data_IF_743655500814
#
_entry.id   IF_743655500814
#
_cell.length_a   1.000
_cell.length_b   1.000
_cell.length_c   1.000
_cell.angle_alpha   90.00
_cell.angle_beta   90.00
_cell.angle_gamma   90.00
#
_symmetry.space_group_name_H-M   'P 1'
#
loop_
_entity.id
_entity.type
_entity.pdbx_description
1 polymer ?
#
# COMPACT_ATOMS: atom_id res chain seq x y z
N UNK A 1 16.07 -33.14 16.32
CA UNK A 1 17.21 -31.82 16.95
C UNK A 1 16.61 -31.22 15.84
N UNK A 2 14.84 -30.41 15.98
CA UNK A 2 14.56 -29.47 14.77
C UNK A 2 14.77 -28.04 15.97
N UNK A 3 16.14 -27.37 15.10
CA UNK A 3 16.19 -26.16 15.34
C UNK A 3 15.04 -25.65 14.10
N UNK A 4 13.87 -25.12 14.05
CA UNK A 4 13.23 -24.66 13.38
C UNK A 4 13.84 -23.60 12.93
N UNK A 5 13.21 -22.96 11.43
CA UNK A 5 13.92 -22.25 10.14
C UNK A 5 13.72 -20.91 11.26
N UNK A 6 13.00 -20.85 12.20
CA UNK A 6 12.66 -19.46 12.61
C UNK A 6 13.62 -18.85 13.42
N UNK A 7 14.51 -19.59 13.96
CA UNK A 7 15.30 -19.55 14.87
C UNK A 7 16.64 -18.53 13.82
N UNK A 8 16.90 -19.16 12.69
CA UNK A 8 18.13 -18.46 11.74
C UNK A 8 17.35 -17.07 11.24
N UNK A 9 16.57 -16.67 11.13
CA UNK A 9 15.98 -15.01 10.77
C UNK A 9 16.23 -14.24 11.72
N UNK A 10 15.82 -14.59 13.14
CA UNK A 10 15.95 -13.87 13.95
C UNK A 10 16.95 -13.33 14.49
N UNK A 11 18.35 -14.36 13.53
CA UNK A 11 19.96 -13.84 14.01
C UNK A 11 20.49 -13.07 12.86
N UNK A 12 19.99 -13.34 11.75
CA UNK A 12 20.50 -12.42 11.14
C UNK A 12 20.62 -10.91 11.02
N UNK A 13 21.98 -10.52 10.88
CA UNK A 13 22.35 -9.16 10.49
C UNK A 13 22.20 -8.54 9.36
N UNK A 14 21.10 -7.33 9.12
CA UNK A 14 21.43 -6.69 7.80
C UNK A 14 22.48 -6.47 7.07
N UNK A 15 23.21 -6.95 5.79
CA UNK A 15 23.99 -6.21 5.23
C UNK A 15 23.97 -4.62 5.22
N UNK A 16 24.97 -3.89 4.65
CA UNK A 16 24.96 -2.98 4.02
C UNK A 16 23.67 -2.48 2.59
N UNK A 17 23.01 -1.58 2.93
CA UNK A 17 21.68 -1.69 2.40
C UNK A 17 20.57 -2.06 2.39
N UNK A 18 20.35 -2.96 3.84
CA UNK A 18 19.31 -3.65 3.83
C UNK A 18 19.25 -3.53 5.78
N UNK A 19 17.57 -4.03 5.68
CA UNK A 19 17.11 -3.32 6.77
C UNK A 19 16.26 -4.68 7.39
N UNK A 20 16.04 -4.71 8.15
CA UNK A 20 15.46 -5.81 8.87
C UNK A 20 14.25 -5.25 9.65
N UNK A 21 13.07 -5.88 9.21
CA UNK A 21 11.63 -5.22 9.65
C UNK A 21 10.84 -6.25 10.10
N UNK A 22 10.18 -5.81 11.57
CA UNK A 22 9.63 -6.55 12.07
C UNK A 22 8.07 -6.55 11.60
N UNK A 23 7.58 -7.20 11.21
CA UNK A 23 6.02 -6.90 11.07
C UNK A 23 4.89 -6.85 11.58
N UNK A 24 4.05 -5.91 11.15
CA UNK A 24 2.99 -5.39 11.70
C UNK A 24 1.49 -5.79 11.03
N UNK A 25 1.30 -5.52 9.82
CA UNK A 25 0.16 -5.99 9.29
C UNK A 25 0.54 -6.01 7.80
N UNK A 26 0.12 -7.54 6.86
CA UNK A 26 -0.04 -7.44 5.50
C UNK A 26 -0.92 -7.19 5.01
N UNK A 27 -1.52 -6.39 3.62
CA UNK A 27 -2.49 -6.51 2.98
C UNK A 27 -1.99 -7.11 1.62
N UNK A 28 -3.14 -7.58 1.03
CA UNK A 28 -2.96 -8.82 0.24
C UNK A 28 -4.00 -8.07 -0.58
N UNK A 29 -3.98 -8.06 -2.38
CA UNK A 29 -5.25 -6.91 -3.18
C UNK A 29 -4.67 -7.99 -4.53
N UNK A 30 -4.88 -7.50 -5.48
CA UNK A 30 -5.19 -7.82 -6.88
C UNK A 30 -3.59 -7.11 -7.36
N UNK A 31 -3.23 -5.61 -6.16
CA UNK A 31 -1.86 -5.28 -7.13
C UNK A 31 -0.69 -5.97 -6.26
N UNK A 32 -0.72 -7.16 -5.91
CA UNK A 32 0.09 -7.95 -4.62
C UNK A 32 0.22 -7.69 -3.13
N UNK A 33 1.05 -7.87 -2.42
CA UNK A 33 1.55 -8.21 -1.03
C UNK A 33 1.78 -6.66 -0.57
N UNK A 34 1.31 -6.13 0.06
CA UNK A 34 2.20 -4.76 0.35
C UNK A 34 2.21 -5.17 2.36
N UNK A 35 3.27 -5.23 3.13
CA UNK A 35 3.84 -5.24 4.63
C UNK A 35 4.18 -3.92 4.75
N UNK A 36 4.12 -3.89 5.96
CA UNK A 36 3.91 -3.28 6.83
C UNK A 36 4.54 -3.24 8.30
N UNK A 37 5.59 -2.42 8.49
CA UNK A 37 6.07 -3.12 10.31
C UNK A 37 7.22 -1.75 10.50
N UNK A 38 8.33 -2.45 11.52
CA UNK A 38 8.72 -1.61 12.21
C UNK A 38 10.28 -1.91 11.78
N UNK A 39 11.54 -0.96 12.15
CA UNK A 39 12.82 -1.41 11.64
C UNK A 39 13.43 -2.01 13.00
N UNK A 40 13.72 -2.94 13.12
CA UNK A 40 14.32 -3.80 13.98
C UNK A 40 15.65 -3.36 14.01
N UNK A 41 16.18 -3.46 12.92
CA UNK A 41 18.04 -3.39 12.87
C UNK A 41 18.03 -2.76 11.40
N UNK A 42 19.72 -2.60 11.26
CA UNK A 42 20.06 -1.79 9.98
C UNK A 42 21.05 -2.10 10.46
N UNK A 43 22.29 -2.06 9.08
CA UNK A 43 23.83 -1.79 9.10
C UNK A 43 24.01 -1.20 9.88
N UNK A 44 25.56 -1.01 10.00
CA UNK A 44 26.07 0.27 11.39
C UNK A 44 26.05 1.21 10.11
N UNK A 45 26.41 1.55 8.56
CA UNK A 45 26.77 2.57 8.04
C UNK A 45 25.01 2.85 7.25
N UNK A 46 23.87 2.28 7.60
CA UNK A 46 22.70 2.90 6.76
C UNK A 46 22.38 4.03 7.10
N UNK A 47 21.83 4.80 6.18
CA UNK A 47 21.83 6.16 5.78
C UNK A 47 20.24 6.70 5.82
N UNK A 48 19.62 5.98 5.14
CA UNK A 48 18.26 5.88 5.29
C UNK A 48 16.97 6.16 6.34
N UNK A 49 17.17 4.69 6.67
CA UNK A 49 16.31 4.19 8.00
C UNK A 49 16.74 3.97 9.52
N UNK A 50 16.37 4.17 10.36
CA UNK A 50 16.89 3.82 11.70
C UNK A 50 15.88 2.82 12.15
N UNK A 51 15.83 2.18 13.34
CA UNK A 51 15.82 1.51 14.50
C UNK A 51 14.70 2.27 15.20
N UNK A 52 13.15 1.36 15.16
CA UNK A 52 12.14 2.31 15.08
C UNK A 52 11.04 2.84 14.44
N UNK A 53 11.63 3.05 12.98
CA UNK A 53 11.29 3.52 11.82
C UNK A 53 10.06 2.87 11.29
N UNK A 54 9.37 3.63 10.88
CA UNK A 54 7.72 2.84 10.62
C UNK A 54 8.04 2.74 9.04
N UNK A 55 7.81 1.56 8.31
CA UNK A 55 7.54 1.59 7.00
C UNK A 55 7.18 0.48 6.71
N UNK A 56 6.54 0.74 5.30
CA UNK A 56 5.83 0.17 4.21
C UNK A 56 7.05 -0.63 2.32
N UNK A 57 6.47 -1.90 2.55
CA UNK A 57 7.50 -2.19 0.96
C UNK A 57 6.44 -3.05 0.75
N UNK A 58 6.69 -3.26 -0.84
CA UNK A 58 5.98 -4.70 -1.88
C UNK A 58 6.87 -5.45 -1.53
N UNK A 59 6.37 -6.95 -1.13
CA UNK A 59 6.85 -8.25 -1.00
C UNK A 59 6.66 -9.41 -1.49
N UNK A 60 7.26 -10.73 -0.89
CA UNK A 60 5.93 -11.68 -0.74
C UNK A 60 5.09 -12.22 0.62
N UNK A 61 4.48 -12.57 0.69
CA UNK A 61 3.90 -12.57 2.07
C UNK A 61 4.97 -13.48 3.22
N UNK A 62 5.12 -12.72 4.29
CA UNK A 62 6.19 -13.05 5.08
C UNK A 62 5.82 -14.93 5.89
N UNK A 63 6.99 -15.59 6.13
CA UNK A 63 6.67 -16.41 6.27
C UNK A 63 7.26 -16.61 7.77
N UNK A 64 7.90 -15.66 8.45
CA UNK A 64 8.35 -15.33 9.91
C UNK A 64 8.19 -13.88 10.59
N UNK A 65 8.15 -13.34 11.40
CA UNK A 65 7.67 -12.30 12.44
C UNK A 65 9.19 -11.12 12.02
N UNK A 66 9.87 -11.43 11.06
CA UNK A 66 11.10 -10.76 10.44
C UNK A 66 11.41 -10.85 8.89
N UNK A 67 11.71 -9.47 8.50
CA UNK A 67 12.15 -10.04 7.07
C UNK A 67 13.65 -8.92 7.22
N UNK A 68 14.08 -9.63 5.88
CA UNK A 68 15.16 -8.39 5.42
C UNK A 68 15.05 -7.84 4.11
N UNK A 69 14.77 -6.50 3.87
CA UNK A 69 14.85 -5.85 3.08
C UNK A 69 15.68 -4.77 2.32
N UNK A 70 15.68 -4.69 1.32
CA UNK A 70 16.53 -3.61 0.77
C UNK A 70 16.08 -2.04 0.97
N UNK A 71 17.13 -1.14 1.53
CA UNK A 71 16.70 0.01 2.13
C UNK A 71 15.42 0.53 0.90
N UNK A 72 16.33 0.89 -0.45
CA UNK A 72 15.86 1.47 -1.44
C UNK A 72 14.14 0.92 -1.99
N UNK A 73 13.49 0.22 -1.10
CA UNK A 73 12.22 -0.71 -1.56
C UNK A 73 11.29 -0.14 -0.41
N UNK A 74 12.11 0.32 0.45
CA UNK A 74 10.90 0.74 1.71
C UNK A 74 10.18 2.48 1.76
N UNK A 75 9.11 2.58 2.39
CA UNK A 75 8.20 3.77 2.12
C UNK A 75 8.50 3.84 3.49
N UNK A 76 8.61 5.20 4.07
CA UNK A 76 8.51 5.66 5.48
C UNK A 76 6.68 5.99 5.53
N UNK A 77 6.20 5.35 6.88
CA UNK A 77 5.21 5.23 7.17
C UNK A 77 4.72 5.84 8.47
N UNK A 78 4.09 7.63 7.77
CA UNK A 78 3.94 8.58 9.42
C UNK A 78 3.20 7.70 10.62
N UNK A 79 3.63 8.67 11.61
CA UNK A 79 3.33 8.19 12.70
C UNK A 79 1.82 7.89 13.45
N UNK A 80 1.08 9.05 12.86
CA UNK A 80 -0.30 9.10 12.66
C UNK A 80 -1.33 8.19 11.39
N UNK A 81 -0.50 7.69 10.43
CA UNK A 81 -1.06 6.75 10.05
C UNK A 81 -0.74 5.10 10.15
N UNK A 82 -2.23 4.52 10.44
CA UNK A 82 -2.09 2.87 11.14
C UNK A 82 -1.69 2.29 10.61
N UNK A 83 -0.40 0.76 10.74
CA UNK A 83 -0.24 -0.25 9.84
C UNK A 83 -1.35 -0.73 9.18
N UNK A 84 -2.40 -0.85 9.78
CA UNK A 84 -3.51 -1.50 8.61
C UNK A 84 -3.96 -0.67 7.56
N UNK A 85 -3.88 0.59 7.71
CA UNK A 85 -4.33 1.28 6.51
C UNK A 85 -3.19 1.62 5.26
N UNK A 86 -1.91 1.93 6.30
CA UNK A 86 -0.65 1.81 5.07
C UNK A 86 -0.60 0.14 4.05
N UNK A 87 -1.04 -1.20 5.18
CA UNK A 87 -1.28 -2.29 4.83
C UNK A 87 -2.08 -2.80 3.30
N UNK A 88 -3.06 -2.01 3.78
CA UNK A 88 -4.42 -2.30 3.13
C UNK A 88 -5.28 -1.34 2.06
N UNK A 89 -4.45 0.23 2.46
CA UNK A 89 -5.26 0.90 1.14
C UNK A 89 -4.29 1.61 0.51
N UNK A 90 -2.43 1.46 0.77
CA UNK A 90 -1.98 1.85 0.07
C UNK A 90 -1.44 1.60 -1.24
N UNK A 91 -1.60 0.52 -1.63
CA UNK A 91 -1.47 -0.08 -3.23
C UNK A 91 -2.49 0.58 -3.77
N UNK A 92 -3.79 0.11 -3.69
CA UNK A 92 -5.05 0.85 -4.53
C UNK A 92 -4.94 2.61 -4.46
N UNK A 93 -4.62 3.23 -3.17
CA UNK A 93 -4.41 4.36 -3.27
C UNK A 93 -3.28 5.01 -3.76
N UNK A 94 -2.16 4.38 -3.99
CA UNK A 94 -1.00 4.73 -4.82
C UNK A 94 -1.71 4.80 -6.52
N UNK A 95 -2.16 3.40 -6.92
CA UNK A 95 -2.82 3.44 -8.26
C UNK A 95 -3.97 4.45 -8.63
N UNK A 96 -4.92 4.79 -7.40
CA UNK A 96 -6.25 5.79 -7.35
C UNK A 96 -5.25 7.44 -7.70
N UNK A 97 -4.31 7.61 -7.04
CA UNK A 97 -3.26 8.81 -7.08
C UNK A 97 -2.99 9.07 -8.61
N UNK A 98 -2.53 8.13 -9.26
CA UNK A 98 -1.51 8.48 -10.60
C UNK A 98 -3.20 7.99 -11.72
N UNK A 99 -3.99 7.34 -11.53
CA UNK A 99 -5.04 7.81 -12.14
C UNK A 99 -5.63 9.57 -12.21
N UNK A 100 -5.75 9.88 -11.08
CA UNK A 100 -6.64 11.30 -10.90
C UNK A 100 -5.29 12.15 -10.84
N UNK A 101 -3.98 12.23 -11.39
CA UNK A 101 -2.94 13.20 -10.84
C UNK A 101 -2.12 12.92 -12.18
N UNK A 102 -1.53 11.72 -12.61
CA UNK A 102 -1.08 11.43 -14.00
C UNK A 102 -1.71 11.11 -15.13
N UNK A 103 -2.60 10.21 -15.21
CA UNK A 103 -3.64 10.00 -16.30
C UNK A 103 -4.36 11.21 -16.79
N UNK A 104 -4.98 11.47 -15.58
CA UNK A 104 -6.24 12.82 -15.73
C UNK A 104 -4.89 13.90 -14.28
N UNK A 105 -6.26 15.08 -14.77
CA UNK A 105 -5.58 16.46 -13.83
C UNK A 105 -6.74 16.27 -13.23
N UNK A 106 -7.37 16.14 -12.28
CA UNK A 106 -8.61 15.93 -11.86
C UNK A 106 -8.19 16.67 -10.62
N UNK A 107 -9.22 18.02 -9.93
CA UNK A 107 -9.01 18.63 -9.51
C UNK A 107 -10.29 19.29 -8.86
N UNK A 108 -10.69 20.43 -8.62
CA UNK A 108 -11.74 20.54 -7.24
C UNK A 108 -12.57 21.21 -8.66
N UNK A 109 -14.16 21.49 -8.65
CA UNK A 109 -15.19 21.46 -9.43
C UNK A 109 -15.22 20.53 -10.70
N UNK A 110 -14.53 19.33 -10.97
CA UNK A 110 -14.13 18.60 -12.12
C UNK A 110 -15.42 17.63 -11.94
N UNK A 111 -16.34 17.33 -13.07
CA UNK A 111 -17.26 16.71 -12.97
C UNK A 111 -16.54 14.71 -13.98
N UNK A 112 -16.54 14.46 -12.59
CA UNK A 112 -15.90 12.80 -12.95
C UNK A 112 -17.11 11.85 -12.75
N UNK A 113 -17.26 11.10 -13.73
CA UNK A 113 -17.39 9.62 -14.13
C UNK A 113 -16.53 8.42 -13.93
N UNK A 114 -16.64 7.70 -13.21
CA UNK A 114 -16.16 6.15 -12.97
C UNK A 114 -16.69 5.18 -13.16
N UNK A 115 -16.67 4.68 -14.67
CA UNK A 115 -17.16 3.39 -15.20
C UNK A 115 -16.65 2.05 -14.64
N UNK A 116 -15.40 1.64 -14.19
CA UNK A 116 -14.47 1.30 -14.00
C UNK A 116 -15.06 0.34 -12.55
N UNK A 117 -15.50 -0.77 -12.88
CA UNK A 117 -15.43 -2.05 -11.92
C UNK A 117 -14.74 -3.32 -11.08
N UNK A 118 -13.45 -2.15 -11.12
CA UNK A 118 -12.41 -3.10 -10.50
C UNK A 118 -12.61 -2.55 -9.34
N UNK A 119 -11.41 -3.62 -8.36
CA UNK A 119 -11.74 -3.07 -6.90
C UNK A 119 -10.80 -1.71 -6.50
N UNK A 120 -10.70 -0.87 -7.60
CA UNK A 120 -9.67 0.11 -7.50
C UNK A 120 -10.51 1.02 -7.84
N UNK A 121 -11.70 1.50 -7.98
CA UNK A 121 -12.85 1.91 -8.56
C UNK A 121 -13.29 2.65 -7.57
N UNK A 122 -13.69 1.87 -6.11
CA UNK A 122 -13.58 3.05 -4.87
C UNK A 122 -12.39 3.81 -4.17
N UNK A 123 -11.66 3.86 -4.80
CA UNK A 123 -10.41 3.97 -3.92
C UNK A 123 -10.19 5.08 -5.34
N UNK A 124 -10.82 5.68 -6.54
CA UNK A 124 -10.33 6.44 -7.62
C UNK A 124 -12.04 7.39 -7.00
N UNK A 125 -12.90 7.50 -7.04
CA UNK A 125 -14.09 7.63 -6.66
C UNK A 125 -13.45 8.40 -5.31
N UNK A 126 -13.06 7.85 -4.21
CA UNK A 126 -13.25 8.71 -2.83
C UNK A 126 -11.65 9.59 -3.26
N UNK A 127 -10.80 9.59 -3.73
CA UNK A 127 -9.70 10.08 -4.40
C UNK A 127 -10.11 11.43 -5.25
N UNK A 128 -11.18 11.41 -5.63
CA UNK A 128 -11.63 12.48 -6.91
C UNK A 128 -12.41 13.19 -5.91
N UNK A 129 -13.24 12.79 -5.12
CA UNK A 129 -13.99 13.59 -3.81
C UNK A 129 -13.45 14.60 -3.06
N UNK A 130 -11.87 13.96 -2.53
CA UNK A 130 -10.85 14.43 -1.47
C UNK A 130 -9.99 15.18 -2.45
N UNK A 131 -9.98 15.20 -3.85
CA UNK A 131 -9.37 16.26 -4.70
C UNK A 131 -10.36 17.55 -4.80
N UNK A 132 -11.79 17.85 -4.29
CA UNK A 132 -12.88 18.49 -4.40
C UNK A 132 -13.21 18.39 -5.65
N UNK A 133 -13.62 17.28 -6.70
CA UNK A 133 -14.64 16.82 -7.77
C UNK A 133 -15.43 16.52 -7.51
N UNK A 134 -17.00 16.51 -8.34
CA UNK A 134 -18.17 16.06 -8.24
C UNK A 134 -18.19 14.75 -8.95
N UNK A 135 -18.51 13.71 -8.33
CA UNK A 135 -18.73 12.44 -8.86
C UNK A 135 -20.13 12.58 -9.59
N UNK A 136 -20.30 12.21 -11.07
CA UNK A 136 -21.56 11.98 -12.05
C UNK A 136 -21.61 10.90 -12.36
N UNK A 137 -22.78 10.71 -12.78
CA UNK A 137 -23.32 9.35 -13.83
C UNK A 137 -23.77 9.91 -15.37
N UNK A 138 -23.92 11.23 -15.76
CA UNK A 138 -23.54 11.48 -16.37
C UNK A 138 -23.33 13.30 -17.13
N UNK A 139 -22.48 13.21 -18.10
CA UNK A 139 -22.19 14.99 -18.35
C UNK A 139 -20.65 15.40 -17.13
N UNK A 140 -20.05 14.33 -17.74
CA UNK A 140 -19.02 14.40 -16.45
C UNK A 140 -17.99 15.07 -17.70
N UNK A 141 -16.78 15.63 -16.87
CA UNK A 141 -15.63 16.31 -17.80
C UNK A 141 -14.43 15.19 -18.26
N UNK A 142 -14.37 14.40 -17.36
CA UNK A 142 -13.50 13.54 -17.18
C UNK A 142 -14.62 12.12 -16.93
N UNK A 143 -13.80 11.02 -17.92
CA UNK A 143 -14.41 10.16 -17.56
C UNK A 143 -13.65 8.67 -17.73
N UNK A 144 -13.45 8.52 -16.34
CA UNK A 144 -12.53 7.12 -16.02
C UNK A 144 -12.79 5.82 -16.11
N UNK A 145 -11.98 5.18 -17.08
CA UNK A 145 -12.70 3.75 -17.63
C UNK A 145 -11.72 2.76 -17.33
N UNK A 146 -11.70 1.18 -17.31
CA UNK A 146 -10.70 0.47 -17.58
C UNK A 146 -9.27 0.37 -17.96
N UNK A 147 -9.47 1.25 -19.11
CA UNK A 147 -8.22 1.62 -19.87
C UNK A 147 -7.31 2.50 -19.30
N UNK A 148 -7.62 3.59 -18.40
CA UNK A 148 -6.94 4.57 -17.41
C UNK A 148 -6.22 3.77 -16.08
N UNK A 149 -6.77 2.76 -16.04
CA UNK A 149 -6.28 1.83 -14.81
C UNK A 149 -5.40 1.02 -15.49
N UNK A 150 -5.16 1.18 -16.72
CA UNK A 150 -4.11 -0.24 -17.33
C UNK A 150 -3.23 1.08 -17.86
N UNK A 151 -3.29 2.14 -18.11
CA UNK A 151 -2.26 3.34 -18.31
C UNK A 151 -1.57 3.24 -16.87
N UNK A 152 -2.03 3.26 -15.81
CA UNK A 152 -1.73 4.03 -14.69
C UNK A 152 -0.96 2.81 -14.15
N UNK A 153 -0.82 1.40 -14.49
CA UNK A 153 -0.36 0.67 -13.81
C UNK A 153 0.90 0.69 -14.79
N UNK A 154 0.81 1.01 -15.62
CA UNK A 154 2.13 1.34 -16.99
C UNK A 154 3.24 2.38 -16.32
N UNK A 155 2.93 3.24 -15.47
CA UNK A 155 3.87 4.47 -14.99
C UNK A 155 4.47 3.71 -13.97
N UNK A 156 5.77 4.16 -14.72
CA UNK A 156 6.79 3.71 -14.28
C UNK A 156 7.70 5.46 -13.32
N UNK A 157 7.43 4.79 -11.97
CA UNK A 157 8.17 5.93 -11.58
C UNK A 157 9.75 5.53 -10.67
N UNK A 158 10.47 6.72 -10.75
CA UNK A 158 11.38 6.50 -10.06
C UNK A 158 11.67 7.15 -8.52
N UNK A 159 12.68 6.50 -7.67
CA UNK A 159 12.46 6.30 -6.04
C UNK A 159 12.23 7.75 -5.87
N UNK A 160 12.53 9.37 -6.29
CA UNK A 160 11.63 10.28 -5.81
C UNK A 160 10.95 10.40 -5.54
N UNK A 161 10.31 10.16 -6.93
CA UNK A 161 8.78 10.22 -6.92
C UNK A 161 8.11 9.16 -6.59
N UNK A 162 8.22 8.01 -5.97
CA UNK A 162 7.43 7.31 -5.13
C UNK A 162 7.31 7.04 -3.69
N UNK A 163 8.38 8.19 -3.30
CA UNK A 163 8.41 9.14 -1.92
C UNK A 163 7.53 10.02 -2.07
N UNK A 164 7.14 10.90 -2.94
CA UNK A 164 6.53 11.75 -3.25
C UNK A 164 4.97 11.10 -3.47
N UNK A 165 5.06 10.27 -4.58
CA UNK A 165 3.47 9.36 -4.38
C UNK A 165 3.15 9.52 -3.25
N UNK A 166 3.97 8.42 -1.88
CA UNK A 166 3.35 8.33 -0.57
C UNK A 166 2.90 9.55 -0.08
N UNK A 167 3.50 10.37 -0.09
CA UNK A 167 3.61 11.21 0.79
C UNK A 167 2.27 11.87 0.64
N UNK A 168 1.50 12.23 -0.89
CA UNK A 168 0.23 12.42 -2.03
C UNK A 168 -0.70 11.19 -0.83
N UNK A 169 -0.72 9.95 -0.35
CA UNK A 169 -1.14 9.04 -0.26
C UNK A 169 -1.40 9.17 1.28
N UNK A 170 -0.61 9.28 2.02
CA UNK A 170 -0.83 9.62 3.43
C UNK A 170 -1.36 10.53 3.79
N UNK A 171 -1.21 11.96 3.06
CA UNK A 171 -2.33 13.02 2.85
C UNK A 171 -3.37 12.85 2.48
N UNK A 172 -4.08 11.98 1.93
CA UNK A 172 -5.20 11.37 1.36
C UNK A 172 -5.62 10.68 2.53
N UNK A 173 -4.98 9.59 3.42
CA UNK A 173 -5.44 8.89 4.03
C UNK A 173 -5.67 9.37 5.63
N UNK A 174 -4.81 10.73 5.93
CA UNK A 174 -5.29 11.41 6.78
C UNK A 174 -6.37 12.60 6.83
N UNK A 175 -6.74 13.21 5.65
CA UNK A 175 -7.79 13.97 5.38
C UNK A 175 -8.98 12.66 5.61
N UNK A 176 -9.05 11.35 5.84
CA UNK A 176 -10.05 10.77 5.89
C UNK A 176 -10.37 9.77 4.82
N UNK A 177 -9.79 10.61 3.64
CA UNK A 177 -10.74 9.88 2.38
C UNK A 177 -10.57 8.53 1.66
N UNK A 178 -10.11 7.46 2.49
CA UNK A 178 -10.88 5.66 2.65
C UNK A 178 -11.23 5.27 3.47
N UNK A 179 -11.46 6.17 4.66
CA UNK A 179 -12.63 5.75 5.61
C UNK A 179 -13.62 4.78 5.07
N UNK A 180 -14.15 5.01 4.42
CA UNK A 180 -15.42 4.20 3.90
C UNK A 180 -15.10 2.79 3.30
N UNK A 181 -14.07 2.35 2.74
CA UNK A 181 -13.33 1.62 2.39
C UNK A 181 -12.78 0.50 3.12
N UNK A 182 -14.00 -0.71 3.12
CA UNK A 182 -13.51 -1.79 4.48
C UNK A 182 -12.84 -2.47 3.77
N UNK A 183 -12.01 -3.40 4.78
CA UNK A 183 -11.26 -4.83 4.49
C UNK A 183 -11.95 -5.97 4.06
N UNK A 184 -11.97 -6.77 3.36
CA UNK A 184 -12.15 -7.80 3.11
C UNK A 184 -11.58 -9.12 4.10
N UNK A 185 -12.08 -9.67 4.59
CA UNK A 185 -11.39 -11.22 5.51
C UNK A 185 -11.11 -12.44 4.99
N UNK A 186 -10.29 -13.23 5.04
CA UNK A 186 -9.85 -14.16 3.77
C UNK A 186 -10.94 -14.83 3.27
N UNK A 187 -12.24 -15.37 4.51
CA UNK A 187 -13.15 -15.84 3.81
C UNK A 187 -13.99 -15.47 2.92
N UNK A 188 -14.23 -13.88 3.00
CA UNK A 188 -14.96 -13.09 2.14
C UNK A 188 -14.10 -13.22 1.17
N UNK A 189 -12.89 -13.34 0.82
CA UNK A 189 -11.75 -13.02 -0.53
C UNK A 189 -12.26 -14.42 -1.19
N UNK A 190 -12.46 -15.47 -0.36
CA UNK A 190 -12.13 -16.59 -1.25
C UNK A 190 -14.11 -16.85 -1.81
N UNK A 191 -14.84 -15.97 -1.17
CA UNK A 191 -16.28 -16.11 -1.86
C UNK A 191 -16.17 -14.66 -2.84
N UNK A 192 -14.93 -14.45 -3.28
CA UNK A 192 -15.09 -13.22 -4.76
C UNK A 192 -15.09 -11.96 -4.01
N UNK A 193 -14.80 -11.59 -2.87
CA UNK A 193 -14.75 -10.41 -2.50
C UNK A 193 -13.10 -9.86 -2.98
N UNK A 194 -13.07 -8.54 -3.55
CA UNK A 194 -11.97 -8.01 -4.42
C UNK A 194 -11.65 -6.97 -3.75
N UNK A 195 -11.92 -6.39 -2.00
CA UNK A 195 -11.62 -5.46 -1.28
C UNK A 195 -10.26 -6.10 -0.76
N UNK A 196 -9.17 -5.11 -0.39
CA UNK A 196 -7.86 -5.89 0.08
C UNK A 196 -8.51 -6.34 1.56
N UNK A 197 -7.36 -7.59 1.43
CA UNK A 197 -7.27 -8.66 2.36
C UNK A 197 -6.43 -8.22 3.61
N UNK A 198 -6.64 -7.63 5.35
CA UNK A 198 -5.98 -7.50 6.24
C UNK A 198 -5.41 -8.89 6.89
N UNK A 199 -4.12 -8.69 6.85
CA UNK A 199 -3.36 -10.21 7.55
C UNK A 199 -2.91 -9.39 8.98
N UNK A 200 -2.46 -9.78 10.03
CA UNK A 200 -1.71 -10.00 10.85
C UNK A 200 -0.72 -10.68 11.66
N UNK A 201 0.19 -10.76 12.23
CA UNK A 201 1.21 -11.60 12.21
C UNK A 201 1.02 -13.12 12.81
N UNK A 202 -0.16 -13.23 13.47
CA UNK A 202 -0.79 -14.40 13.75
C UNK A 202 -1.39 -15.34 13.28
N UNK A 203 -1.87 -14.59 11.95
CA UNK A 203 -2.77 -15.25 10.80
C UNK A 203 -1.63 -15.39 9.50
N UNK A 204 -0.22 -14.50 9.92
CA UNK A 204 0.74 -14.83 8.53
C UNK A 204 1.07 -16.43 8.78
N UNK A 205 1.40 -16.90 10.37
CA UNK A 205 2.21 -18.42 10.66
C UNK A 205 1.55 -19.36 10.72
N UNK A 206 -0.21 -18.83 10.72
CA UNK A 206 -1.20 -20.12 10.54
C UNK A 206 -1.84 -20.67 9.31
N UNK A 207 -1.53 -20.22 8.21
CA UNK A 207 -2.25 -20.40 6.27
C UNK A 207 -0.79 -20.54 5.44
N UNK A 208 0.49 -21.02 6.49
CA UNK A 208 2.09 -21.73 5.92
C UNK A 208 1.46 -23.23 5.55
#
# INVERSE_FOLDING_TARGET
MTQSLTSRVSELRPAVGEVRVRIAAVGLSALGTQVTGTVDAVARDSIGFARGDRVAFRGLRPEADRVIVQEHELIGVPADVSFDAAAGWFPSALLARTVTRQVHSIGSGDRVAVTDRSAIAPFIRAWAEFLGAQLVEEGADVTITSDDLRAARGWKSSQGSAQQAASDVWAAVRGGAFVGITFSTPEQARQGSRSPVLLHPSEVTLAA
#
